data_IF_741422592254
#
_entry.id   IF_741422592254
#
_cell.length_a   1.000
_cell.length_b   1.000
_cell.length_c   1.000
_cell.angle_alpha   90.00
_cell.angle_beta   90.00
_cell.angle_gamma   90.00
#
_symmetry.space_group_name_H-M   'P 1'
#
loop_
_entity.id
_entity.type
_entity.pdbx_description
1 polymer ?
#
# COMPACT_ATOMS: atom_id res chain seq x y z
N UNK A 1 4.33 -14.57 26.25
CA UNK A 1 4.99 -14.18 25.54
C UNK A 1 3.62 -12.67 24.98
N UNK A 2 4.73 -11.73 24.82
CA UNK A 2 3.65 -10.49 24.75
C UNK A 2 3.05 -10.89 23.06
N UNK A 3 1.59 -10.63 23.05
CA UNK A 3 1.12 -11.12 22.03
C UNK A 3 1.56 -10.20 20.55
N UNK A 4 1.55 -8.74 20.91
CA UNK A 4 1.94 -8.44 19.61
C UNK A 4 3.38 -8.36 19.04
N UNK A 5 4.32 -9.16 20.22
CA UNK A 5 5.37 -9.97 19.37
C UNK A 5 5.42 -10.67 18.57
N UNK A 6 4.35 -12.10 18.64
CA UNK A 6 3.95 -13.03 18.04
C UNK A 6 3.80 -12.88 17.11
N UNK A 7 2.50 -11.53 16.91
CA UNK A 7 1.90 -11.15 15.65
C UNK A 7 3.19 -10.60 14.72
N UNK A 8 4.05 -9.97 15.29
CA UNK A 8 4.98 -9.52 14.53
C UNK A 8 6.11 -10.52 13.89
N UNK A 9 6.27 -12.04 14.75
CA UNK A 9 7.11 -12.85 13.65
C UNK A 9 6.01 -13.58 12.85
N UNK A 10 4.57 -13.75 13.29
CA UNK A 10 4.08 -14.22 12.46
C UNK A 10 3.82 -14.10 11.16
N UNK A 11 3.56 -12.10 10.96
CA UNK A 11 3.46 -11.31 9.93
C UNK A 11 5.12 -11.69 9.14
N UNK A 12 6.38 -11.39 9.35
CA UNK A 12 7.11 -11.84 9.06
C UNK A 12 7.67 -13.07 8.51
N UNK A 13 7.14 -14.04 9.09
CA UNK A 13 6.86 -15.34 8.54
C UNK A 13 6.10 -15.52 7.26
N UNK A 14 5.19 -14.66 7.19
CA UNK A 14 4.27 -14.79 6.03
C UNK A 14 4.85 -14.21 4.96
N UNK A 15 5.56 -13.21 5.36
CA UNK A 15 6.07 -12.34 4.20
C UNK A 15 7.28 -13.28 3.65
N UNK A 16 8.26 -14.09 4.57
CA UNK A 16 9.23 -14.54 4.11
C UNK A 16 8.81 -15.60 2.84
N UNK A 17 7.40 -16.52 3.36
CA UNK A 17 7.23 -17.90 2.79
C UNK A 17 6.62 -17.00 1.70
N UNK A 18 5.79 -15.89 1.20
CA UNK A 18 5.95 -15.14 0.13
C UNK A 18 6.99 -14.86 -0.98
N UNK A 19 7.96 -14.53 0.11
CA UNK A 19 9.47 -14.05 -1.01
C UNK A 19 9.98 -15.41 -1.73
N UNK A 20 9.94 -16.84 -0.49
CA UNK A 20 10.64 -18.36 -0.89
C UNK A 20 9.44 -18.62 -2.06
N UNK A 21 8.17 -18.65 -1.81
CA UNK A 21 7.23 -18.88 -2.96
C UNK A 21 7.44 -18.71 -4.69
N UNK A 22 7.79 -17.21 -4.31
CA UNK A 22 8.59 -16.41 -5.79
C UNK A 22 9.55 -17.11 -6.45
N UNK A 23 10.54 -17.14 -5.89
CA UNK A 23 11.69 -17.71 -6.36
C UNK A 23 11.81 -19.65 -6.52
N UNK A 24 10.95 -20.15 -5.82
CA UNK A 24 10.23 -21.37 -6.19
C UNK A 24 9.43 -21.73 -7.44
N UNK A 25 8.76 -20.40 -7.77
CA UNK A 25 7.55 -20.09 -8.81
C UNK A 25 8.71 -19.69 -10.08
N UNK A 26 9.95 -19.19 -10.14
CA UNK A 26 10.30 -18.45 -11.23
C UNK A 26 11.41 -18.29 -11.16
N UNK A 27 12.57 -17.93 -12.14
CA UNK A 27 13.92 -17.65 -12.26
C UNK A 27 14.24 -16.18 -11.66
N UNK A 28 15.34 -15.54 -10.91
CA UNK A 28 15.77 -14.17 -10.86
C UNK A 28 14.94 -13.37 -11.75
N UNK A 29 15.65 -13.38 -12.90
CA UNK A 29 15.53 -12.90 -14.26
C UNK A 29 13.92 -12.71 -14.34
N UNK A 30 13.21 -13.61 -14.31
CA UNK A 30 11.80 -13.10 -14.77
C UNK A 30 10.95 -13.09 -13.83
N UNK A 31 11.56 -12.16 -12.55
CA UNK A 31 10.95 -12.26 -11.23
C UNK A 31 11.33 -10.47 -11.26
N UNK A 32 12.75 -10.08 -12.76
CA UNK A 32 12.79 -9.07 -12.39
C UNK A 32 12.15 -8.00 -13.90
N UNK A 33 11.77 -9.32 -14.49
CA UNK A 33 10.89 -8.43 -16.07
C UNK A 33 9.45 -8.69 -15.50
N UNK A 34 9.19 -9.10 -14.53
CA UNK A 34 7.69 -9.20 -14.53
C UNK A 34 7.81 -7.90 -13.13
N UNK A 35 8.74 -7.35 -12.39
CA UNK A 35 8.59 -6.26 -11.91
C UNK A 35 8.99 -5.17 -12.41
N UNK A 36 9.55 -5.13 -13.72
CA UNK A 36 9.51 -3.84 -14.28
C UNK A 36 8.13 -3.77 -15.54
N UNK A 37 7.58 -5.15 -15.48
CA UNK A 37 6.03 -4.99 -15.71
C UNK A 37 4.96 -4.46 -15.33
N UNK A 38 5.07 -5.14 -14.24
CA UNK A 38 4.05 -4.85 -13.21
C UNK A 38 3.75 -3.12 -12.90
N UNK A 39 5.29 -2.40 -13.02
CA UNK A 39 5.63 -0.80 -12.65
C UNK A 39 5.10 -0.02 -13.86
N UNK A 40 4.99 -0.59 -15.27
CA UNK A 40 5.13 -0.28 -16.40
C UNK A 40 4.03 -0.22 -16.83
N UNK A 41 3.20 -1.15 -16.23
CA UNK A 41 1.89 -1.51 -17.00
C UNK A 41 0.65 -0.94 -16.65
N UNK A 42 -0.09 -0.30 -17.25
CA UNK A 42 -1.30 0.30 -16.37
C UNK A 42 -2.10 -0.49 -15.71
N UNK A 43 -2.22 0.39 -14.38
CA UNK A 43 -2.83 -0.73 -13.69
C UNK A 43 -4.34 -0.01 -13.17
N UNK A 44 -5.09 -0.66 -13.99
CA UNK A 44 -6.66 -0.26 -13.43
C UNK A 44 -6.85 -0.53 -12.48
N UNK A 45 -8.36 -0.26 -11.90
CA UNK A 45 -8.93 -0.87 -10.52
C UNK A 45 -8.91 -1.77 -10.14
N UNK A 46 -8.80 -3.40 -10.88
CA UNK A 46 -8.68 -4.56 -10.92
C UNK A 46 -7.78 -5.20 -11.77
N UNK A 47 -6.50 -4.80 -12.04
CA UNK A 47 -5.31 -4.83 -12.88
C UNK A 47 -4.74 -6.24 -12.05
N UNK A 48 -4.84 -7.62 -13.07
CA UNK A 48 -4.36 -8.73 -12.60
C UNK A 48 -2.75 -8.74 -12.25
N UNK A 49 -2.10 -8.92 -11.63
CA UNK A 49 -0.49 -8.65 -11.67
C UNK A 49 -0.38 -10.16 -11.92
N UNK A 50 -1.30 -10.87 -12.11
CA UNK A 50 -0.69 -12.16 -12.15
C UNK A 50 -0.42 -12.14 -13.59
N UNK A 51 -1.58 -11.94 -14.51
CA UNK A 51 -1.61 -11.89 -16.05
C UNK A 51 -0.75 -10.86 -16.40
N UNK A 52 -0.56 -9.90 -15.89
CA UNK A 52 0.51 -8.55 -16.56
C UNK A 52 1.87 -9.43 -16.48
N UNK A 53 2.64 -9.65 -15.46
CA UNK A 53 3.53 -10.32 -15.09
C UNK A 53 3.53 -11.83 -15.10
N UNK A 54 3.90 -12.37 -13.92
CA UNK A 54 3.69 -13.82 -13.49
C UNK A 54 3.61 -14.14 -12.37
N UNK A 55 3.41 -15.41 -11.73
CA UNK A 55 2.97 -15.78 -10.64
C UNK A 55 4.17 -15.56 -9.66
N UNK A 56 5.77 -15.66 -10.01
CA UNK A 56 6.99 -15.49 -9.77
C UNK A 56 6.80 -13.53 -8.84
N UNK A 57 7.07 -12.78 -10.02
CA UNK A 57 6.78 -11.50 -9.65
C UNK A 57 5.72 -11.12 -8.76
N UNK A 58 4.44 -11.38 -8.83
CA UNK A 58 3.45 -10.82 -7.97
C UNK A 58 3.58 -11.27 -6.76
N UNK A 59 4.34 -12.44 -6.50
CA UNK A 59 4.35 -12.63 -4.63
C UNK A 59 5.40 -12.04 -4.39
N UNK A 60 6.63 -11.39 -5.49
CA UNK A 60 7.50 -10.94 -4.88
C UNK A 60 7.60 -9.62 -4.58
N UNK A 61 6.53 -8.83 -5.21
CA UNK A 61 5.68 -7.82 -4.95
C UNK A 61 4.99 -7.87 -3.88
N UNK A 62 4.12 -8.44 -3.80
CA UNK A 62 3.44 -8.41 -2.80
C UNK A 62 4.36 -8.65 -1.04
N UNK A 63 5.11 -10.05 -1.75
CA UNK A 63 6.25 -9.63 -0.59
C UNK A 63 7.15 -8.64 0.12
N UNK A 64 7.45 -7.87 -1.25
CA UNK A 64 7.68 -6.55 -0.84
C UNK A 64 7.16 -5.27 -0.37
N UNK A 65 5.76 -5.35 -0.48
CA UNK A 65 4.90 -4.04 -0.08
C UNK A 65 5.17 -4.54 1.44
N UNK A 66 4.51 -6.16 2.03
CA UNK A 66 4.14 -6.59 3.12
C UNK A 66 5.66 -6.41 4.19
N UNK A 67 6.52 -6.38 3.42
CA UNK A 67 7.69 -6.06 4.30
C UNK A 67 7.77 -4.32 3.76
N UNK A 68 7.76 -3.98 3.26
CA UNK A 68 7.61 -2.25 3.86
C UNK A 68 6.45 -1.92 5.12
N UNK A 69 5.05 -2.31 4.67
CA UNK A 69 4.67 -2.07 6.04
C UNK A 69 5.00 -2.45 6.97
N UNK A 70 5.31 -3.55 7.08
CA UNK A 70 6.31 -4.13 8.40
C UNK A 70 7.27 -3.45 8.91
N UNK A 71 8.03 -2.77 7.94
CA UNK A 71 9.17 -1.80 8.73
C UNK A 71 8.99 -0.75 9.11
N UNK A 72 7.65 0.52 8.38
CA UNK A 72 7.15 1.35 8.78
C UNK A 72 6.75 1.03 10.03
N UNK A 73 5.87 0.30 10.39
CA UNK A 73 5.02 -0.38 11.79
C UNK A 73 6.80 -0.47 13.08
N UNK A 74 7.26 -0.79 11.95
CA UNK A 74 9.11 -0.87 13.29
C UNK A 74 9.96 0.55 13.34
N UNK A 75 9.78 1.09 12.18
CA UNK A 75 10.74 2.60 11.98
C UNK A 75 10.00 3.00 13.32
N UNK A 76 8.22 3.20 12.99
CA UNK A 76 7.81 4.37 13.69
C UNK A 76 7.12 3.73 15.55
N UNK A 77 7.82 2.81 16.02
CA UNK A 77 7.45 2.23 17.13
C UNK A 77 6.22 1.70 17.24
N UNK A 78 5.03 1.29 16.61
CA UNK A 78 3.26 1.22 16.36
C UNK A 78 3.74 0.16 16.59
N UNK A 79 2.83 -0.64 18.17
CA UNK A 79 2.40 -1.90 17.84
C UNK A 79 1.41 -2.27 17.27
N UNK A 80 1.46 -3.48 16.76
CA UNK A 80 0.72 -4.13 15.73
C UNK A 80 -0.11 -5.14 16.63
N UNK A 81 -0.98 -4.69 16.38
CA UNK A 81 -2.50 -4.70 17.20
C UNK A 81 -3.58 -5.89 16.13
N UNK A 82 -4.23 -5.90 16.46
CA UNK A 82 -6.16 -7.13 15.53
C UNK A 82 -5.80 -6.14 14.18
N UNK A 83 -6.33 -4.19 14.10
CA UNK A 83 -6.09 -3.86 12.94
C UNK A 83 -5.02 -3.56 12.04
N UNK A 84 -3.63 -3.59 13.09
CA UNK A 84 -2.38 -3.53 12.47
C UNK A 84 -2.21 -5.02 12.09
N UNK A 85 -2.66 -5.82 12.09
CA UNK A 85 -2.41 -7.44 11.16
C UNK A 85 -3.42 -7.16 10.13
N UNK A 86 -4.78 -6.80 10.09
CA UNK A 86 -5.60 -6.55 8.99
C UNK A 86 -4.83 -5.34 7.76
N UNK A 87 -4.10 -4.97 8.31
CA UNK A 87 -4.02 -3.89 7.41
C UNK A 87 -2.64 -4.11 6.74
N UNK A 88 -1.89 -4.89 7.39
CA UNK A 88 -0.49 -5.10 6.84
C UNK A 88 -1.13 -6.47 5.51
N UNK A 89 -1.73 -7.33 6.07
CA UNK A 89 -2.08 -8.43 5.45
C UNK A 89 -3.26 -7.68 4.05
N UNK A 90 -4.10 -7.18 4.29
CA UNK A 90 -4.48 -6.15 2.99
C UNK A 90 -3.65 -5.63 2.27
N UNK A 91 -2.69 -5.32 2.84
CA UNK A 91 -1.23 -4.73 1.68
C UNK A 91 -0.52 -5.46 1.41
N UNK A 92 -0.99 -6.88 1.58
CA UNK A 92 -0.03 -7.63 0.88
C UNK A 92 -1.37 -8.41 -0.22
N UNK A 93 -2.09 -8.53 -0.29
CA UNK A 93 -3.69 -8.63 -1.03
C UNK A 93 -3.55 -7.64 -1.99
N UNK A 94 -3.85 -6.38 -1.91
CA UNK A 94 -3.52 -5.75 -2.75
C UNK A 94 -2.41 -5.20 -3.68
N UNK A 95 -1.01 -5.72 -2.93
CA UNK A 95 -0.35 -5.69 -4.02
C UNK A 95 -0.42 -6.95 -4.97
N UNK A 96 -1.22 -7.86 -5.34
CA UNK A 96 -1.97 -8.26 -6.53
C UNK A 96 -2.89 -7.86 -7.26
N UNK A 97 -3.33 -6.54 -7.08
CA UNK A 97 -4.33 -5.60 -7.40
C UNK A 97 -3.59 -4.59 -8.17
N UNK A 98 -2.87 -4.43 -8.68
CA UNK A 98 -2.10 -3.06 -9.38
C UNK A 98 -1.13 -2.10 -8.05
N UNK A 99 -1.52 -2.76 -6.80
CA UNK A 99 -0.46 -1.80 -6.08
C UNK A 99 1.31 -2.00 -6.18
N UNK A 100 2.02 -1.42 -6.07
CA UNK A 100 3.13 -1.72 -6.63
C UNK A 100 4.46 -0.84 -5.67
N UNK A 101 6.04 -1.10 -5.54
CA UNK A 101 6.94 -0.37 -4.87
C UNK A 101 7.11 1.10 -4.92
N UNK A 102 6.73 1.32 -6.40
CA UNK A 102 6.95 2.46 -6.50
C UNK A 102 5.71 3.58 -6.14
N UNK A 103 4.38 3.37 -6.85
CA UNK A 103 2.85 3.61 -6.89
C UNK A 103 2.71 4.30 -5.32
N UNK A 104 2.70 3.35 -4.44
CA UNK A 104 2.69 3.53 -3.04
C UNK A 104 3.31 4.52 -2.04
N UNK A 105 4.35 5.57 -2.68
CA UNK A 105 5.28 6.15 -1.68
C UNK A 105 4.38 7.63 -1.85
N UNK A 106 4.02 7.89 -2.95
CA UNK A 106 3.19 9.51 -3.41
C UNK A 106 1.90 9.33 -2.41
N UNK A 107 1.28 8.29 -2.27
CA UNK A 107 -0.04 8.41 -1.11
C UNK A 107 0.86 8.27 0.81
N UNK A 108 1.68 7.49 0.68
CA UNK A 108 2.23 7.59 1.60
C UNK A 108 2.97 9.20 1.97
N UNK A 109 3.32 9.83 1.21
CA UNK A 109 4.16 10.66 1.08
C UNK A 109 2.94 12.26 1.35
N UNK A 110 1.62 12.07 1.12
CA UNK A 110 0.55 13.23 1.27
C UNK A 110 0.44 12.93 2.32
N UNK A 111 0.06 11.69 3.26
CA UNK A 111 0.11 11.31 4.50
C UNK A 111 0.95 11.75 5.72
N UNK A 112 1.78 11.99 4.99
CA UNK A 112 3.48 12.16 6.10
C UNK A 112 3.21 13.49 5.77
N UNK A 113 2.62 14.98 4.72
CA UNK A 113 2.70 16.08 4.56
C UNK A 113 1.79 16.57 5.44
N UNK A 114 0.20 15.70 5.92
CA UNK A 114 -0.58 16.05 6.52
C UNK A 114 -0.47 16.51 8.25
N UNK A 115 0.26 14.74 8.53
CA UNK A 115 0.51 15.18 10.04
C UNK A 115 1.44 15.99 9.94
N UNK A 116 2.69 16.26 9.05
CA UNK A 116 3.51 17.79 9.73
C UNK A 116 2.96 18.78 9.62
N UNK A 117 1.56 19.34 8.74
CA UNK A 117 1.14 20.24 8.69
C UNK A 117 0.47 20.41 9.95
N UNK A 118 -0.32 19.24 10.89
CA UNK A 118 -0.66 19.28 11.80
C UNK A 118 0.23 19.39 13.14
N UNK A 119 1.31 19.35 12.99
CA UNK A 119 2.56 19.25 13.82
C UNK A 119 2.07 17.67 14.59
N UNK A 120 1.75 16.98 14.22
CA UNK A 120 1.39 15.51 14.58
C UNK A 120 2.24 14.56 14.15
N UNK A 121 2.91 13.47 15.12
CA UNK A 121 3.89 12.63 14.70
C UNK A 121 3.22 11.61 13.83
N UNK A 122 4.15 11.20 12.85
CA UNK A 122 3.50 10.07 11.76
C UNK A 122 2.83 9.02 12.01
N UNK A 123 3.76 8.47 13.27
CA UNK A 123 3.09 7.09 13.64
C UNK A 123 1.55 6.87 13.95
N UNK A 124 0.91 7.94 14.35
CA UNK A 124 -0.49 8.44 14.66
C UNK A 124 -1.51 7.98 12.96
N UNK A 125 -0.67 8.19 12.06
CA UNK A 125 -1.31 8.40 10.54
C UNK A 125 -0.88 7.23 9.86
N UNK A 126 -0.25 6.16 10.55
CA UNK A 126 0.06 5.34 9.63
C UNK A 126 -0.64 3.85 9.00
N UNK A 127 -1.59 3.96 10.00
CA UNK A 127 -2.90 3.32 9.67
C UNK A 127 -3.75 3.81 8.08
N UNK A 128 -4.04 5.21 8.02
CA UNK A 128 -4.65 6.19 7.14
C UNK A 128 -3.72 6.19 5.92
N UNK A 129 -2.10 5.93 6.52
CA UNK A 129 -0.87 5.47 4.86
C UNK A 129 -0.87 4.47 4.74
N UNK A 130 -1.03 3.66 4.99
CA UNK A 130 -1.28 2.19 4.61
C UNK A 130 -2.48 1.49 3.82
N UNK A 131 -3.73 1.80 4.63
CA UNK A 131 -4.70 1.58 3.75
C UNK A 131 -5.03 2.63 2.60
N UNK A 132 -4.15 4.36 2.73
CA UNK A 132 -4.78 5.11 1.68
C UNK A 132 -3.88 4.53 0.25
N UNK A 133 -3.11 3.65 0.26
CA UNK A 133 -2.48 3.26 -0.36
C UNK A 133 -3.56 2.02 -1.64
N UNK A 134 -4.48 1.81 -0.97
CA UNK A 134 -5.39 0.87 -1.84
C UNK A 134 -6.06 2.03 -2.96
N UNK A 135 -5.73 3.22 -3.37
CA UNK A 135 -5.90 3.68 -3.82
C UNK A 135 -4.18 4.17 -4.90
N UNK A 136 -3.39 3.53 -4.78
CA UNK A 136 -2.13 3.85 -5.26
C UNK A 136 -2.28 3.33 -7.31
N UNK A 137 -3.10 2.16 -7.41
CA UNK A 137 -3.39 1.84 -9.24
C UNK A 137 -3.86 3.15 -9.54
N UNK A 138 -4.37 4.54 -8.99
CA UNK A 138 -4.90 5.80 -9.85
C UNK A 138 -3.68 6.46 -10.22
N UNK A 139 -2.66 6.07 -9.23
CA UNK A 139 -0.94 6.96 -9.49
C UNK A 139 -0.80 6.42 -10.84
N UNK A 140 -0.48 5.06 -11.01
CA UNK A 140 0.61 4.83 -12.19
C UNK A 140 -0.46 5.17 -13.79
N UNK A 141 -2.13 4.74 -13.51
CA UNK A 141 -2.94 5.07 -14.24
C UNK A 141 -2.76 6.18 -15.08
N UNK A 142 -2.87 7.54 -14.03
CA UNK A 142 -2.81 8.88 -14.31
C UNK A 142 -1.34 8.89 -15.31
N UNK A 143 0.28 8.52 -14.42
CA UNK A 143 1.58 8.58 -14.54
C UNK A 143 1.34 8.09 -16.19
N UNK A 144 0.62 6.53 -16.66
CA UNK A 144 0.86 6.29 -18.19
C UNK A 144 -0.32 6.69 -18.86
N UNK A 145 -0.90 7.42 -18.47
CA UNK A 145 -2.10 8.20 -19.45
C UNK A 145 -1.61 8.65 -20.86
N UNK A 146 -0.59 9.33 -20.75
CA UNK A 146 0.37 9.84 -21.60
C UNK A 146 1.77 10.14 -22.22
N UNK A 147 2.23 9.23 -21.09
CA UNK A 147 3.72 8.75 -20.63
C UNK A 147 4.67 10.01 -20.94
N UNK A 148 3.99 10.78 -20.20
CA UNK A 148 5.25 12.19 -21.00
C UNK A 148 5.39 12.56 -19.34
N UNK A 149 6.43 13.65 -19.34
CA UNK A 149 6.63 14.49 -18.10
C UNK A 149 5.51 15.05 -17.39
N UNK A 150 5.07 15.63 -17.72
CA UNK A 150 3.32 15.72 -17.28
C UNK A 150 2.37 15.62 -16.47
N UNK A 151 2.12 14.16 -17.22
CA UNK A 151 1.64 12.56 -16.65
C UNK A 151 2.12 11.56 -15.35
N UNK A 152 3.71 12.04 -15.32
CA UNK A 152 3.91 11.92 -14.18
C UNK A 152 3.77 12.64 -13.18
N UNK A 153 3.99 14.34 -13.28
CA UNK A 153 4.14 15.51 -12.65
C UNK A 153 2.72 15.15 -11.94
N UNK A 154 1.61 15.36 -13.16
CA UNK A 154 -0.01 15.10 -12.45
C UNK A 154 -0.23 14.03 -11.52
N UNK A 155 0.27 12.53 -11.74
CA UNK A 155 0.28 11.56 -11.24
C UNK A 155 1.03 12.00 -9.42
N UNK A 156 1.82 12.43 -9.45
CA UNK A 156 2.37 12.96 -8.37
C UNK A 156 1.59 13.55 -7.29
N UNK A 157 1.77 14.93 -7.91
CA UNK A 157 -0.05 15.70 -7.70
C UNK A 157 -1.09 15.05 -6.95
N UNK A 158 -1.31 14.52 -7.78
CA UNK A 158 -2.81 13.76 -7.11
C UNK A 158 -2.77 12.86 -6.28
N UNK A 159 -1.76 11.33 -6.09
CA UNK A 159 -1.29 11.14 -5.39
C UNK A 159 -1.07 11.98 -3.71
N UNK A 160 -0.45 12.67 -4.00
CA UNK A 160 0.12 13.87 -2.99
C UNK A 160 -0.85 14.55 -2.48
N UNK A 161 -2.36 14.61 -2.81
CA UNK A 161 -3.80 15.21 -2.59
C UNK A 161 -4.52 13.90 -1.78
N UNK A 162 -4.58 13.19 -2.62
CA UNK A 162 -5.37 11.92 -2.34
C UNK A 162 -5.05 11.94 -0.93
N UNK A 163 -3.47 11.11 -0.82
CA UNK A 163 -2.82 10.80 0.29
C UNK A 163 -2.94 12.30 1.99
N UNK A 164 -3.00 13.42 1.42
CA UNK A 164 -3.77 14.78 2.16
C UNK A 164 -4.94 14.43 2.93
N UNK A 165 -6.02 14.19 2.15
CA UNK A 165 -7.24 14.36 2.16
C UNK A 165 -7.88 12.75 3.03
N UNK A 166 -6.73 11.64 2.97
CA UNK A 166 -7.64 10.87 3.96
C UNK A 166 -7.57 10.68 5.03
N UNK A 167 -6.42 11.21 6.40
CA UNK A 167 -6.31 11.75 7.26
C UNK A 167 -7.86 12.23 8.21
N UNK A 168 -8.40 13.47 7.37
CA UNK A 168 -9.25 14.43 7.56
C UNK A 168 -10.33 13.85 7.09
N UNK A 169 -10.94 13.07 6.57
CA UNK A 169 -11.93 12.76 5.77
C UNK A 169 -11.94 11.02 6.49
N UNK A 170 -11.09 10.32 6.71
CA UNK A 170 -11.36 9.33 8.20
C UNK A 170 -11.87 9.76 9.19
N UNK A 171 -11.27 10.92 9.62
CA UNK A 171 -11.95 10.90 10.89
C UNK A 171 -13.14 11.78 11.12
N UNK A 172 -13.80 12.23 9.66
CA UNK A 172 -15.55 12.21 9.58
C UNK A 172 -16.27 11.18 9.32
N UNK A 173 -15.68 10.38 8.49
CA UNK A 173 -16.11 9.08 8.11
C UNK A 173 -16.54 8.20 9.57
N UNK A 174 -15.77 8.39 10.34
CA UNK A 174 -15.87 8.06 11.52
C UNK A 174 -16.62 7.94 12.40
N UNK A 175 -16.97 9.06 12.41
CA UNK A 175 -18.35 10.10 12.71
C UNK A 175 -19.54 9.75 12.01
N UNK A 176 -19.99 9.20 10.89
CA UNK A 176 -21.10 8.94 10.19
C UNK A 176 -20.94 7.57 10.63
N UNK A 177 -20.08 6.64 10.30
CA UNK A 177 -20.69 5.50 10.82
C UNK A 177 -20.53 4.92 11.93
N UNK A 178 -20.03 5.76 13.41
CA UNK A 178 -19.93 5.86 14.66
C UNK A 178 -18.81 4.22 15.16
N UNK A 179 -18.06 4.45 14.39
CA UNK A 179 -16.97 2.64 14.82
C UNK A 179 -17.88 1.78 13.87
N UNK A 180 -18.93 1.34 13.57
CA UNK A 180 -19.33 0.08 12.69
C UNK A 180 -18.21 -0.38 12.02
N UNK A 181 -17.98 0.39 11.09
CA UNK A 181 -17.19 -0.07 9.49
C UNK A 181 -15.21 -0.40 10.72
N UNK A 182 -14.68 -1.43 10.83
CA UNK A 182 -13.67 -1.52 11.26
C UNK A 182 -12.74 -1.36 10.18
N UNK A 183 -12.99 -1.01 8.50
CA UNK A 183 -12.13 -0.46 7.62
C UNK A 183 -12.49 0.86 7.24
N UNK A 184 -12.55 1.20 8.34
CA UNK A 184 -13.59 3.11 8.14
C UNK A 184 -12.04 3.52 6.94
N UNK A 185 -10.91 3.52 7.07
CA UNK A 185 -9.57 4.55 5.63
C UNK A 185 -9.97 3.84 4.29
N UNK A 186 -10.21 2.26 4.64
CA UNK A 186 -11.21 2.13 3.33
C UNK A 186 -11.98 2.69 2.43
N UNK A 187 -13.07 2.57 3.64
CA UNK A 187 -14.43 3.33 3.44
C UNK A 187 -14.30 4.55 2.76
N UNK A 188 -13.46 5.67 3.59
CA UNK A 188 -12.68 6.80 2.92
C UNK A 188 -12.28 6.73 1.87
N UNK A 189 -11.38 5.93 1.80
CA UNK A 189 -11.12 6.24 0.41
C UNK A 189 -11.51 6.20 -1.06
N UNK A 190 -12.69 4.67 -0.76
CA UNK A 190 -13.67 4.45 -2.01
C UNK A 190 -14.79 6.04 -1.56
N UNK A 191 -14.91 6.97 -0.89
CA UNK A 191 -14.88 7.98 -0.80
C UNK A 191 -14.65 8.91 -1.81
N UNK A 192 -13.29 8.90 -1.98
CA UNK A 192 -12.32 9.77 -2.75
C UNK A 192 -12.05 9.73 -4.11
N UNK A 193 -11.86 8.38 -4.11
CA UNK A 193 -11.62 7.39 -5.54
C UNK A 193 -12.97 6.95 -6.47
#
# INVERSE_FOLDING_TARGET
MKPYIFAKQLLWAICVSMFLFAFLCGSPAEIYEGMVSIVTHKAGLIADNFAVANVAATFFNAACIMAIALLLFQLLKVNITGPGIACILLCAGFAMFGKDIVNIWHIIAGVFLYAKRQNDDFNKYIYNALYGTCLAPIITEIALIRSDWISLLLAVLCGLIIGFLIPPLSTYCLRIHQGYSLYNVGFSAGLVG
#
